data_IF_393964582011
#
_entry.id   IF_393964582011
#
_cell.length_a   1.000
_cell.length_b   1.000
_cell.length_c   1.000
_cell.angle_alpha   90.00
_cell.angle_beta   90.00
_cell.angle_gamma   90.00
#
_symmetry.space_group_name_H-M   'P 1'
#
loop_
_entity.id
_entity.type
_entity.pdbx_description
1 polymer ?
#
# COMPACT_ATOMS: atom_id res chain seq x y z
N UNK A 1 10.78 -5.10 15.87
CA UNK A 1 9.79 -3.79 15.19
C UNK A 1 9.63 -2.55 15.65
N UNK A 2 8.53 -2.43 16.87
CA UNK A 2 8.26 -1.33 17.73
C UNK A 2 8.88 -0.80 18.42
N UNK A 3 10.09 -1.15 18.65
CA UNK A 3 11.36 0.25 19.25
C UNK A 3 12.09 0.55 17.95
N UNK A 4 12.34 -0.14 17.03
CA UNK A 4 12.58 0.59 15.72
C UNK A 4 11.82 1.57 15.16
N UNK A 5 10.80 1.16 15.08
CA UNK A 5 9.59 2.68 14.19
C UNK A 5 9.28 3.80 15.21
N UNK A 6 9.56 3.48 16.49
CA UNK A 6 9.09 4.43 17.29
C UNK A 6 9.54 5.94 17.66
N UNK A 7 11.34 6.09 16.75
CA UNK A 7 11.41 7.14 16.65
C UNK A 7 11.25 7.98 15.37
N UNK A 8 10.77 7.05 14.25
CA UNK A 8 10.25 7.22 12.90
C UNK A 8 8.55 8.11 12.80
N UNK A 9 7.99 7.81 13.99
CA UNK A 9 6.97 8.37 14.51
C UNK A 9 6.57 9.39 15.38
N UNK A 10 7.87 9.75 16.04
CA UNK A 10 8.28 10.66 16.66
C UNK A 10 7.58 12.06 16.29
N UNK A 11 7.12 13.24 17.17
CA UNK A 11 6.77 14.68 16.65
C UNK A 11 7.75 14.70 15.77
N UNK A 12 8.77 14.93 15.98
CA UNK A 12 10.42 15.31 16.03
C UNK A 12 9.87 15.08 14.34
N UNK A 13 10.31 13.07 14.14
CA UNK A 13 10.17 13.00 12.80
C UNK A 13 9.07 13.61 11.96
N UNK A 14 7.82 13.29 12.48
CA UNK A 14 6.67 13.63 11.38
C UNK A 14 7.14 15.34 11.45
N UNK A 15 7.07 16.04 11.94
CA UNK A 15 7.70 17.64 11.50
C UNK A 15 8.94 17.94 10.20
N UNK A 16 9.62 16.58 10.43
CA UNK A 16 10.54 17.17 9.32
C UNK A 16 10.19 16.11 8.24
N UNK A 17 8.99 15.42 8.26
CA UNK A 17 8.67 14.68 6.99
C UNK A 17 7.16 15.99 6.41
N UNK A 18 6.62 16.69 6.94
CA UNK A 18 5.65 17.77 6.80
C UNK A 18 5.64 18.27 5.14
N UNK A 19 6.68 18.57 4.59
CA UNK A 19 7.58 19.08 3.62
C UNK A 19 6.40 17.93 2.22
N UNK A 20 6.97 16.70 2.50
CA UNK A 20 6.54 15.53 1.63
C UNK A 20 5.13 15.27 1.80
N UNK A 21 4.81 15.10 2.84
CA UNK A 21 3.45 14.86 2.79
C UNK A 21 2.51 16.16 2.49
N UNK A 22 2.55 17.60 2.69
CA UNK A 22 1.90 18.71 2.11
C UNK A 22 2.10 18.57 0.71
N UNK A 23 2.72 18.27 -0.12
CA UNK A 23 3.46 18.39 -1.50
C UNK A 23 2.61 17.09 -1.74
N UNK A 24 2.00 16.06 -1.38
CA UNK A 24 0.76 15.02 -1.93
C UNK A 24 0.17 15.51 -1.68
N UNK A 25 -1.06 15.95 -0.61
CA UNK A 25 -1.43 16.65 -0.26
C UNK A 25 -2.29 17.93 -1.37
N UNK A 26 -1.17 18.60 -1.55
CA UNK A 26 -1.49 19.60 -2.99
C UNK A 26 -1.47 19.11 -3.89
N UNK A 27 -0.86 18.05 -4.55
CA UNK A 27 -1.43 17.51 -5.79
C UNK A 27 -2.38 16.72 -6.06
N UNK A 28 -3.33 15.89 -4.67
CA UNK A 28 -4.37 15.66 -4.13
C UNK A 28 -5.33 16.50 -4.46
N UNK A 29 -5.40 17.30 -3.97
CA UNK A 29 -6.34 18.82 -4.23
C UNK A 29 -6.73 19.62 -5.50
N UNK A 30 -5.14 19.47 -6.02
CA UNK A 30 -5.49 19.90 -7.65
C UNK A 30 -5.68 19.09 -8.86
N UNK A 31 -5.86 17.67 -8.63
CA UNK A 31 -6.27 16.98 -9.12
C UNK A 31 -7.82 16.42 -8.80
N UNK A 32 -7.80 16.47 -7.42
CA UNK A 32 -9.38 16.35 -7.26
C UNK A 32 -10.60 17.70 -7.72
N UNK A 33 -9.59 19.05 -7.76
CA UNK A 33 -10.22 20.04 -8.28
C UNK A 33 -10.69 20.05 -9.74
N UNK A 34 -9.40 19.76 -10.71
CA UNK A 34 -9.75 19.39 -12.10
C UNK A 34 -11.11 17.94 -12.16
N UNK A 35 -10.96 17.10 -11.72
CA UNK A 35 -11.31 15.58 -12.19
C UNK A 35 -13.13 15.96 -11.09
N UNK A 36 -13.22 16.46 -9.92
CA UNK A 36 -14.35 16.85 -9.36
C UNK A 36 -15.55 17.76 -10.20
N UNK A 37 -14.73 18.94 -11.08
CA UNK A 37 -15.72 19.52 -11.75
C UNK A 37 -16.28 19.39 -12.99
N UNK A 38 -16.12 18.11 -13.05
CA UNK A 38 -17.09 16.81 -14.15
C UNK A 38 -18.41 16.53 -13.78
N UNK A 39 -19.11 16.63 -14.55
CA UNK A 39 -20.99 15.71 -14.66
C UNK A 39 -21.09 15.05 -13.43
N UNK A 40 -20.38 13.95 -13.90
CA UNK A 40 -20.04 12.59 -13.39
C UNK A 40 -19.40 12.40 -11.54
N UNK A 41 -18.66 13.33 -11.31
CA UNK A 41 -18.11 13.26 -9.89
C UNK A 41 -16.89 12.77 -9.99
N UNK A 42 -16.29 12.56 -9.16
CA UNK A 42 -15.32 11.32 -8.99
C UNK A 42 -15.01 10.28 -7.88
N UNK A 43 -14.36 9.20 -8.08
CA UNK A 43 -14.32 8.35 -6.70
C UNK A 43 -13.78 8.74 -5.65
N UNK A 44 -13.92 9.63 -4.89
CA UNK A 44 -13.55 9.98 -3.51
C UNK A 44 -12.80 9.04 -3.07
N UNK A 45 -12.81 7.65 -2.95
CA UNK A 45 -12.58 6.38 -2.36
C UNK A 45 -10.98 5.43 -2.97
N UNK A 46 -11.05 5.88 -4.06
CA UNK A 46 -10.19 5.86 -5.17
C UNK A 46 -9.15 6.79 -4.92
N UNK A 47 -9.67 8.02 -5.27
CA UNK A 47 -8.41 8.84 -4.58
C UNK A 47 -7.76 9.16 -3.35
N UNK A 48 -8.60 9.13 -2.22
CA UNK A 48 -7.70 9.17 -0.92
C UNK A 48 -7.20 7.48 -0.73
N UNK A 49 -7.31 6.69 -1.75
CA UNK A 49 -6.29 5.22 -1.76
C UNK A 49 -4.97 5.45 -2.06
N UNK A 50 -5.26 6.41 -3.75
CA UNK A 50 -3.74 6.69 -4.72
C UNK A 50 -3.32 7.59 -3.51
N UNK A 51 -3.80 8.25 -2.77
CA UNK A 51 -3.06 10.12 -2.31
C UNK A 51 -2.55 8.92 -0.50
N UNK A 52 -2.81 8.18 -0.41
CA UNK A 52 -2.27 7.20 1.00
C UNK A 52 -0.85 6.10 0.70
N UNK A 53 -1.03 5.67 -0.84
CA UNK A 53 0.17 4.91 -1.29
C UNK A 53 1.06 5.95 -1.61
N UNK A 54 0.77 7.34 -2.41
CA UNK A 54 1.93 8.29 -2.41
C UNK A 54 2.70 8.73 -1.51
N UNK A 55 1.71 8.98 -0.19
CA UNK A 55 2.45 9.31 0.48
C UNK A 55 3.41 8.29 1.71
N UNK A 56 2.59 7.03 1.54
CA UNK A 56 3.83 6.16 2.40
C UNK A 56 4.77 5.62 1.37
N UNK A 57 4.66 5.92 0.01
CA UNK A 57 6.05 5.25 -0.59
C UNK A 57 6.93 6.40 -0.63
N UNK A 58 6.54 7.91 -0.84
CA UNK A 58 7.25 8.98 -0.26
C UNK A 58 8.19 8.49 0.75
N UNK A 59 7.27 8.54 1.87
CA UNK A 59 8.06 8.55 3.37
C UNK A 59 8.76 7.11 3.28
N UNK A 60 8.42 6.02 2.80
CA UNK A 60 9.29 4.75 2.90
C UNK A 60 10.25 4.21 2.03
N UNK A 61 10.35 5.29 1.24
CA UNK A 61 10.80 4.36 -0.19
C UNK A 61 11.49 5.85 -0.73
N UNK A 62 11.04 7.28 -0.38
CA UNK A 62 11.43 8.76 -1.10
C UNK A 62 11.10 8.51 -2.29
N UNK A 63 10.39 7.86 -2.63
CA UNK A 63 9.60 7.88 -4.12
C UNK A 63 8.71 7.69 -4.52
N UNK A 64 7.28 8.95 -5.12
CA UNK A 64 5.78 8.53 -5.25
C UNK A 64 5.60 7.21 -5.65
N UNK A 65 4.11 6.96 -6.03
CA UNK A 65 3.76 5.66 -6.93
C UNK A 65 3.51 6.38 -8.21
N UNK A 66 3.55 7.74 -7.91
CA UNK A 66 2.43 8.82 -9.63
C UNK A 66 0.74 7.96 -9.53
N UNK A 67 0.02 7.62 -8.14
CA UNK A 67 -1.17 7.15 -8.48
C UNK A 67 -1.98 8.30 -8.51
N UNK A 68 -1.76 9.77 -7.50
CA UNK A 68 -2.23 10.68 -7.86
C UNK A 68 -2.23 11.23 -9.33
N UNK A 69 -0.74 11.47 -9.73
CA UNK A 69 -0.54 11.32 -10.89
C UNK A 69 -0.89 10.97 -12.16
N UNK A 70 -1.35 9.70 -12.09
CA UNK A 70 -1.50 8.82 -13.36
C UNK A 70 -3.30 8.79 -13.22
N UNK A 71 -3.76 9.13 -12.29
CA UNK A 71 -5.63 8.78 -11.75
C UNK A 71 -6.05 7.35 -11.69
N UNK A 72 -4.71 6.26 -11.68
CA UNK A 72 -5.13 4.98 -11.46
C UNK A 72 -3.77 4.30 -10.66
N UNK A 73 -4.82 3.20 -10.19
CA UNK A 73 -4.08 2.67 -9.19
C UNK A 73 -2.72 1.61 -10.13
N UNK A 74 -1.89 2.38 -9.40
CA UNK A 74 -0.12 1.79 -10.11
C UNK A 74 -0.66 -0.01 -9.55
N UNK A 75 -0.18 -0.79 -10.06
CA UNK A 75 -0.35 -2.23 -10.17
C UNK A 75 -0.11 -3.06 -8.82
N UNK A 76 1.54 -2.54 -7.98
CA UNK A 76 1.80 -2.71 -6.93
C UNK A 76 0.67 -2.45 -5.64
N UNK A 77 -0.08 -1.39 -5.84
CA UNK A 77 -1.35 -1.43 -4.64
C UNK A 77 -2.24 -2.61 -4.76
N UNK A 78 -2.13 -3.27 -5.75
CA UNK A 78 -3.17 -4.26 -5.78
C UNK A 78 -2.19 -5.39 -4.70
N UNK A 79 -1.31 -5.68 -5.19
CA UNK A 79 -0.39 -6.42 -5.12
C UNK A 79 0.15 -6.52 -3.39
N UNK A 80 0.25 -5.36 -2.55
CA UNK A 80 0.10 -4.99 -1.33
C UNK A 80 -0.87 -5.65 -0.56
N UNK A 81 -2.02 -4.97 -1.12
CA UNK A 81 -3.85 -5.35 -0.35
C UNK A 81 -3.70 -7.06 -0.87
N UNK A 82 -3.62 -7.40 -1.66
CA UNK A 82 -3.84 -8.96 -2.04
C UNK A 82 -3.03 -9.43 -0.86
N UNK A 83 -1.30 -8.92 -0.78
CA UNK A 83 -0.26 -9.72 0.42
C UNK A 83 -0.57 -9.38 1.70
N UNK A 84 -1.03 -8.11 2.16
CA UNK A 84 -1.89 -7.78 3.49
C UNK A 84 -3.24 -8.94 3.83
N UNK A 85 -4.16 -9.45 2.71
CA UNK A 85 -5.03 -10.31 3.27
C UNK A 85 -4.59 -11.21 3.38
N UNK A 86 -3.56 -12.07 2.71
CA UNK A 86 -2.58 -13.17 3.13
C UNK A 86 -2.36 -13.08 4.27
N UNK A 87 -1.45 -12.00 4.56
CA UNK A 87 -0.98 -12.38 6.58
C UNK A 87 -1.91 -12.87 6.84
N UNK A 88 -2.93 -11.96 7.45
CA UNK A 88 -4.34 -12.15 7.68
C UNK A 88 -4.66 -13.70 7.51
N UNK A 89 -4.65 -14.21 6.29
CA UNK A 89 -5.01 -15.80 6.64
C UNK A 89 -4.09 -16.34 6.66
N UNK A 90 -2.99 -16.29 6.58
CA UNK A 90 -1.63 -17.13 7.27
C UNK A 90 -1.78 -16.87 8.69
N UNK A 91 -2.06 -15.44 9.62
CA UNK A 91 -2.16 -15.60 10.95
C UNK A 91 -3.09 -16.46 11.10
N UNK A 92 -4.53 -16.34 10.45
CA UNK A 92 -5.97 -17.47 10.68
C UNK A 92 -5.42 -18.79 10.81
N UNK A 93 -4.84 -19.19 9.59
CA UNK A 93 -3.95 -20.48 9.74
C UNK A 93 -3.59 -20.89 10.87
N UNK A 94 -2.31 -20.20 10.87
CA UNK A 94 -1.51 -20.53 12.27
C UNK A 94 -1.98 -20.51 13.62
N UNK A 95 -3.63 -19.98 13.49
CA UNK A 95 -3.94 -20.15 14.96
C UNK A 95 -5.20 -21.50 15.23
N UNK A 96 -5.46 -21.97 14.06
CA UNK A 96 -6.48 -22.54 14.03
C UNK A 96 -5.95 -23.44 12.92
N UNK A 97 -4.86 -24.58 13.20
CA UNK A 97 -4.17 -25.73 12.04
C UNK A 97 -5.29 -26.59 11.36
N UNK A 98 -6.16 -27.01 12.43
CA UNK A 98 -7.02 -28.24 11.59
C UNK A 98 -7.89 -27.53 10.40
N UNK A 99 -8.24 -26.36 10.60
CA UNK A 99 -8.86 -25.52 9.77
C UNK A 99 -8.14 -25.01 8.32
N UNK A 100 -6.89 -24.72 8.36
CA UNK A 100 -5.92 -24.35 7.97
C UNK A 100 -5.37 -25.39 7.05
N UNK A 101 -5.22 -26.87 7.73
CA UNK A 101 -5.40 -28.14 7.09
C UNK A 101 -5.91 -28.30 5.98
N UNK A 102 -7.31 -28.09 6.47
CA UNK A 102 -8.83 -28.44 5.18
C UNK A 102 -8.58 -27.26 4.23
N UNK A 103 -8.45 -26.42 4.70
CA UNK A 103 -8.31 -24.95 3.49
C UNK A 103 -7.43 -24.69 2.62
N UNK A 104 -6.19 -25.22 2.99
CA UNK A 104 -5.29 -25.80 2.05
C UNK A 104 -5.33 -26.24 1.15
N UNK A 105 -5.90 -27.31 0.88
CA UNK A 105 -6.46 -29.08 0.56
C UNK A 105 -7.35 -28.08 -0.06
N UNK A 106 -8.01 -27.39 -0.22
CA UNK A 106 -9.08 -27.28 -1.10
C UNK A 106 -8.94 -25.96 -1.71
N UNK A 107 -8.23 -25.08 -1.32
CA UNK A 107 -7.95 -23.84 -1.90
C UNK A 107 -6.09 -23.75 -2.65
N UNK A 108 -5.61 -24.75 -2.79
CA UNK A 108 -4.51 -24.55 -2.65
C UNK A 108 -3.75 -24.35 -4.40
N UNK A 109 -4.62 -23.86 -5.51
CA UNK A 109 -4.25 -23.08 -6.29
C UNK A 109 -4.47 -21.19 -6.25
N UNK A 110 -5.26 -20.86 -5.46
CA UNK A 110 -5.08 -19.80 -5.01
C UNK A 110 -4.04 -19.16 -3.69
N UNK A 111 -3.83 -20.22 -3.16
CA UNK A 111 -2.37 -19.82 -2.58
C UNK A 111 -1.42 -20.14 -2.78
N UNK A 112 -0.68 -20.60 -3.91
CA UNK A 112 0.15 -20.65 -4.53
C UNK A 112 0.19 -19.48 -5.48
N UNK A 113 -0.24 -18.58 -6.45
CA UNK A 113 -0.89 -17.95 -6.94
C UNK A 113 -0.34 -16.10 -5.75
N UNK A 114 -1.25 -16.67 -4.94
CA UNK A 114 -0.93 -15.60 -3.73
C UNK A 114 0.37 -15.45 -2.88
N UNK A 115 1.25 -16.42 -2.86
CA UNK A 115 2.82 -16.66 -2.65
C UNK A 115 3.60 -16.29 -3.36
N UNK A 116 3.17 -16.30 -4.66
CA UNK A 116 3.94 -15.31 -6.07
C UNK A 116 3.87 -14.39 -5.97
N UNK A 117 2.53 -13.73 -5.84
CA UNK A 117 2.18 -12.47 -5.58
C UNK A 117 3.40 -11.19 -4.66
N UNK A 118 3.18 -12.13 -3.19
CA UNK A 118 3.75 -11.92 -1.79
C UNK A 118 5.28 -11.47 -2.57
N UNK A 119 5.81 -12.26 -3.06
CA UNK A 119 7.42 -12.51 -3.23
C UNK A 119 7.88 -12.01 -4.70
N UNK A 120 6.45 -11.21 -5.07
CA UNK A 120 7.01 -10.43 -6.02
C UNK A 120 6.79 -8.85 -5.60
N UNK A 121 6.18 -8.84 -4.52
CA UNK A 121 6.23 -7.46 -3.23
C UNK A 121 7.29 -7.50 -2.30
N UNK A 122 8.07 -8.60 -2.31
CA UNK A 122 9.06 -7.97 -1.70
C UNK A 122 10.12 -8.24 -2.31
N UNK A 123 10.49 -8.79 -3.49
CA UNK A 123 11.52 -8.06 -5.00
C UNK A 123 11.94 -6.53 -4.91
N UNK A 124 10.48 -6.28 -5.61
CA UNK A 124 10.43 -4.70 -5.80
C UNK A 124 10.70 -3.73 -4.80
N UNK A 125 10.29 -3.99 -3.48
CA UNK A 125 10.59 -3.04 -2.48
C UNK A 125 11.87 -3.18 -2.07
N UNK A 126 12.79 -4.60 -2.18
CA UNK A 126 13.95 -4.48 -2.22
C UNK A 126 14.61 -3.91 -3.04
N UNK A 127 14.23 -4.00 -4.33
CA UNK A 127 14.83 -3.15 -5.60
C UNK A 127 14.97 -1.47 -5.22
N UNK A 128 13.80 -1.20 -4.90
CA UNK A 128 13.22 0.29 -4.25
C UNK A 128 14.47 0.65 -3.33
N UNK A 129 15.05 0.27 -2.62
CA UNK A 129 15.60 -0.43 -1.12
C UNK A 129 17.42 0.07 -1.92
N UNK A 130 17.59 -0.15 -3.31
CA UNK A 130 19.19 -0.95 -3.19
C UNK A 130 19.39 0.22 -4.63
N UNK A 131 18.30 1.01 -4.92
CA UNK A 131 18.73 1.92 -5.73
C UNK A 131 18.74 3.08 -5.05
#
# INVERSE_FOLDING_TARGET
MRSYLRDVFSDQYLREQESLISDNIDHFITRIGEKGSSIDGVDIVMWFNLATFDIIGSLAFGESFGGISSGSEHFWVSIIVKSLRLGALADTFKRFPWLGYFAQKAFSGLLKQLIKDTRKHEQYAMDLIRR
#
